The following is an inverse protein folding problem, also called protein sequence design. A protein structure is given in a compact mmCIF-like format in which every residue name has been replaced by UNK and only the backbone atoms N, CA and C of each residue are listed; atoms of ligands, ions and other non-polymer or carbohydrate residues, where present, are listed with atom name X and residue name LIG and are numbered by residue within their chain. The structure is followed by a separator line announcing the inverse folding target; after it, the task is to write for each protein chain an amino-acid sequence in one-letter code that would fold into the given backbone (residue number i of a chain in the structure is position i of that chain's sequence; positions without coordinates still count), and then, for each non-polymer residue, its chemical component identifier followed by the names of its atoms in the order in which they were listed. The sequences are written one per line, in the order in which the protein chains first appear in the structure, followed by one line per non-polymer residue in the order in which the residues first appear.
data_IF_635230616944
#
_entry.id   IF_635230616944
#
_cell.length_a   1.000
_cell.length_b   1.000
_cell.length_c   1.000
_cell.angle_alpha   90.00
_cell.angle_beta   90.00
_cell.angle_gamma   90.00
#
_symmetry.space_group_name_H-M   'P 1'
#
loop_
_entity.id
_entity.type
_entity.pdbx_description
1 polymer ?
#
# COMPACT_ATOMS: atom_id res chain seq x y z
N UNK A 1 3.15 -13.97 -18.72
CA UNK A 1 1.97 -13.90 -17.98
C UNK A 1 1.18 -13.50 -19.12
N UNK A 2 -0.37 -14.11 -19.24
CA UNK A 2 -1.74 -13.87 -19.91
C UNK A 2 -2.48 -12.69 -18.75
N UNK A 3 -2.86 -12.38 -19.68
CA UNK A 3 -3.90 -11.11 -18.88
C UNK A 3 -4.95 -11.31 -17.77
N UNK A 4 -5.05 -12.76 -17.81
CA UNK A 4 -5.85 -13.37 -17.02
C UNK A 4 -5.63 -14.06 -16.15
N UNK A 5 -4.34 -14.28 -16.15
CA UNK A 5 -3.75 -14.91 -14.93
C UNK A 5 -4.55 -14.90 -13.39
N UNK A 6 -4.66 -16.12 -12.94
CA UNK A 6 -4.80 -15.40 -11.18
C UNK A 6 -3.33 -16.40 -10.48
N UNK A 7 -2.37 -14.96 -9.68
CA UNK A 7 -1.64 -16.08 -9.14
C UNK A 7 -1.63 -15.72 -7.66
N UNK A 8 -1.35 -16.95 -6.76
CA UNK A 8 -1.61 -17.15 -5.35
C UNK A 8 -0.29 -17.94 -4.96
N UNK A 9 -0.13 -17.41 -3.70
CA UNK A 9 0.96 -17.51 -2.60
C UNK A 9 0.30 -17.90 -1.28
N UNK A 10 1.26 -18.53 -0.47
CA UNK A 10 0.77 -19.23 0.50
C UNK A 10 1.56 -18.79 1.53
N UNK A 11 1.85 -18.69 2.66
CA UNK A 11 2.73 -18.86 3.91
C UNK A 11 2.34 -17.68 4.94
N UNK A 12 3.09 -17.04 5.88
CA UNK A 12 3.20 -16.47 6.58
C UNK A 12 4.17 -14.91 6.80
N UNK A 13 4.97 -14.76 5.71
CA UNK A 13 5.96 -14.03 5.73
C UNK A 13 5.03 -12.59 4.69
N UNK A 14 4.24 -12.14 4.87
CA UNK A 14 2.96 -11.02 4.28
C UNK A 14 4.29 -10.15 3.26
N UNK A 15 5.23 -9.53 4.02
CA UNK A 15 6.21 -8.60 2.93
C UNK A 15 6.99 -9.93 1.91
N UNK A 16 7.32 -10.68 2.12
CA UNK A 16 8.13 -11.56 1.35
C UNK A 16 6.96 -12.04 -0.40
N UNK A 17 6.06 -12.34 0.62
CA UNK A 17 4.65 -13.32 -0.97
C UNK A 17 4.20 -11.86 -1.07
N UNK A 18 3.71 -10.61 -0.44
CA UNK A 18 3.25 -9.51 -1.88
C UNK A 18 4.46 -9.23 -2.71
N UNK A 19 6.61 -9.42 -2.21
CA UNK A 19 7.28 -8.66 -3.41
C UNK A 19 7.26 -9.74 -4.22
N UNK A 20 7.11 -11.53 -3.71
CA UNK A 20 7.08 -12.53 -4.89
C UNK A 20 5.84 -12.28 -6.19
N UNK A 21 4.65 -12.00 -5.54
CA UNK A 21 3.46 -11.38 -6.50
C UNK A 21 3.78 -10.45 -7.56
N UNK A 22 4.22 -9.36 -6.75
CA UNK A 22 5.00 -8.11 -7.55
C UNK A 22 5.85 -8.66 -8.39
N UNK A 23 6.54 -9.18 -7.86
CA UNK A 23 7.86 -9.48 -9.28
C UNK A 23 7.04 -10.38 -10.06
N UNK A 24 6.68 -11.23 -10.34
CA UNK A 24 5.74 -12.11 -11.02
C UNK A 24 4.76 -11.30 -12.06
N UNK A 25 4.09 -10.70 -11.20
CA UNK A 25 3.66 -10.11 -12.39
C UNK A 25 4.01 -8.64 -13.39
N UNK A 26 5.38 -8.89 -13.19
CA UNK A 26 6.18 -7.50 -14.13
C UNK A 26 5.52 -6.02 -14.05
N UNK A 27 4.60 -6.01 -12.91
CA UNK A 27 4.35 -4.78 -13.27
C UNK A 27 4.75 -3.30 -13.45
N UNK A 28 6.20 -2.95 -12.46
CA UNK A 28 7.14 -2.19 -12.39
C UNK A 28 7.10 -1.70 -13.90
N UNK A 29 7.59 -2.47 -14.94
CA UNK A 29 8.25 -2.63 -15.76
C UNK A 29 7.37 -2.66 -16.83
N UNK A 30 5.38 -2.44 -17.22
CA UNK A 30 4.71 -1.82 -17.75
C UNK A 30 4.45 -0.17 -17.85
N UNK A 31 4.72 0.21 -16.58
CA UNK A 31 4.86 1.38 -16.24
C UNK A 31 5.40 2.55 -16.61
N UNK A 32 5.41 4.04 -16.91
CA UNK A 32 6.23 5.02 -17.34
C UNK A 32 6.85 5.02 -15.59
N UNK A 33 8.29 5.21 -15.82
CA UNK A 33 8.59 5.93 -14.61
C UNK A 33 8.16 7.17 -14.11
N UNK A 34 7.67 8.02 -14.99
CA UNK A 34 7.10 9.32 -14.56
C UNK A 34 5.76 9.23 -14.16
N UNK A 35 5.05 8.21 -13.98
CA UNK A 35 4.12 7.67 -13.58
C UNK A 35 3.42 7.86 -12.21
N UNK A 36 2.38 8.16 -11.74
CA UNK A 36 1.68 8.81 -9.99
C UNK A 36 1.22 7.34 -10.12
N UNK A 37 1.74 6.47 -8.87
CA UNK A 37 1.30 5.19 -8.10
C UNK A 37 0.57 5.76 -7.02
N UNK A 38 -0.84 5.27 -7.24
CA UNK A 38 -1.79 5.53 -5.70
C UNK A 38 -2.37 4.18 -5.32
N UNK A 39 -1.55 3.91 -4.28
CA UNK A 39 -1.99 3.20 -3.33
C UNK A 39 -3.65 2.92 -2.11
N UNK A 40 -4.32 2.26 -2.44
CA UNK A 40 -5.58 2.12 -1.81
C UNK A 40 -5.86 1.18 -0.88
N UNK A 41 -4.75 1.12 0.22
CA UNK A 41 -5.15 0.20 0.90
C UNK A 41 -6.61 0.47 1.71
N UNK A 42 -7.39 -0.81 2.58
CA UNK A 42 -8.83 -0.80 3.23
C UNK A 42 -8.35 -0.28 4.65
N UNK A 43 -8.76 0.95 4.44
CA UNK A 43 -8.01 1.81 6.25
C UNK A 43 -9.72 1.58 6.83
N UNK A 44 -10.50 1.84 6.53
CA UNK A 44 -12.10 1.87 7.52
C UNK A 44 -11.98 2.70 8.90
N UNK A 45 -11.59 1.74 10.04
CA UNK A 45 -11.13 2.22 11.08
C UNK A 45 -9.45 2.71 11.33
N UNK A 46 -9.75 3.19 12.88
CA UNK A 46 -8.12 3.44 13.91
C UNK A 46 -8.17 1.98 14.50
N UNK A 47 -7.84 0.78 13.98
CA UNK A 47 -7.31 0.20 14.40
C UNK A 47 -6.29 -0.80 13.80
N UNK A 48 -5.57 -2.00 14.36
CA UNK A 48 -4.53 -2.71 13.54
C UNK A 48 -5.49 -4.01 12.89
N UNK A 49 -4.71 -4.40 11.94
CA UNK A 49 -4.56 -5.23 10.81
C UNK A 49 -5.46 -6.78 11.54
N UNK A 50 -5.06 -6.77 12.83
CA UNK A 50 -5.55 -8.56 13.09
C UNK A 50 -7.16 -8.13 13.41
N UNK A 51 -7.74 -7.90 13.34
CA UNK A 51 -9.43 -7.69 13.46
C UNK A 51 -9.82 -8.07 12.07
N UNK A 52 -9.27 -8.00 10.64
CA UNK A 52 -9.57 -8.46 9.84
C UNK A 52 -10.12 -7.08 9.08
N UNK A 53 -10.64 -6.10 9.09
CA UNK A 53 -11.24 -4.73 9.49
C UNK A 53 -10.21 -3.88 8.23
N UNK A 54 -9.07 -4.16 8.24
CA UNK A 54 -7.76 -3.15 7.71
C UNK A 54 -6.71 -3.99 7.21
N UNK A 55 -6.68 -3.60 6.18
CA UNK A 55 -5.02 -4.14 5.33
C UNK A 55 -3.87 -3.93 6.32
N UNK A 56 -2.90 -5.44 6.38
CA UNK A 56 -1.66 -4.83 7.44
C UNK A 56 -0.82 -4.00 6.76
N UNK A 57 -0.37 -3.21 7.75
CA UNK A 57 0.89 -2.22 6.94
C UNK A 57 1.96 -2.77 6.06
N UNK A 58 2.59 -4.25 6.99
CA UNK A 58 3.88 -4.63 6.05
C UNK A 58 3.13 -5.06 4.50
N UNK A 59 2.04 -5.04 4.00
CA UNK A 59 2.00 -5.42 2.60
C UNK A 59 1.84 -3.89 2.23
N UNK A 60 1.36 -3.08 2.88
CA UNK A 60 1.23 -1.86 1.86
C UNK A 60 2.60 -1.23 1.98
N UNK A 61 3.87 -1.14 2.49
CA UNK A 61 5.24 -1.59 2.60
C UNK A 61 5.83 -1.86 1.81
N UNK A 62 5.37 -3.27 1.67
CA UNK A 62 6.50 -4.64 0.88
C UNK A 62 5.65 -3.76 -0.85
N UNK A 63 4.94 -3.51 -1.07
CA UNK A 63 3.86 -2.50 -2.08
C UNK A 63 5.04 -1.21 -2.54
N UNK A 64 5.26 -0.16 -1.92
CA UNK A 64 5.70 0.83 -2.03
C UNK A 64 7.55 0.73 -1.80
N UNK A 65 8.29 -0.17 -1.25
CA UNK A 65 9.26 -0.66 -1.35
C UNK A 65 9.56 -1.04 -2.70
N UNK A 66 8.74 -2.00 -2.89
CA UNK A 66 8.85 -2.62 -4.59
C UNK A 66 9.05 -1.56 -5.70
N UNK A 67 8.15 -0.69 -5.72
CA UNK A 67 8.25 0.73 -6.49
C UNK A 67 9.33 1.30 -6.70
N UNK A 68 9.56 1.79 -5.15
CA UNK A 68 10.96 2.62 -5.09
C UNK A 68 12.12 1.92 -5.51
N UNK A 69 12.58 0.44 -5.18
CA UNK A 69 13.19 -0.47 -5.75
C UNK A 69 13.37 -0.08 -7.39
N UNK A 70 12.05 -0.37 -7.88
CA UNK A 70 12.17 -0.09 -9.06
C UNK A 70 12.29 1.36 -9.98
N UNK A 71 12.53 2.81 -8.85
CA UNK A 71 12.78 3.77 -9.34
C UNK A 71 11.60 4.96 -9.33
N UNK A 72 10.85 4.25 -9.12
CA UNK A 72 9.40 5.25 -8.94
C UNK A 72 9.52 6.27 -7.67
N UNK A 73 9.05 7.16 -8.44
CA UNK A 73 9.09 8.48 -7.17
C UNK A 73 8.07 9.01 -6.73
N UNK A 74 7.14 9.17 -7.42
CA UNK A 74 5.53 9.70 -7.33
C UNK A 74 4.65 8.16 -6.44
N UNK A 75 4.51 8.24 -5.42
CA UNK A 75 3.82 7.12 -4.67
C UNK A 75 2.79 8.11 -3.37
N UNK A 76 1.56 7.42 -3.68
CA UNK A 76 0.82 8.12 -2.80
C UNK A 76 -0.36 6.85 -1.84
N UNK A 77 -0.31 7.51 -0.70
CA UNK A 77 -1.51 6.58 -0.01
C UNK A 77 -2.73 7.21 -0.07
N UNK A 78 -3.79 7.02 -0.99
CA UNK A 78 -4.84 7.84 -0.68
C UNK A 78 -6.01 7.16 -0.49
N UNK A 79 -6.65 7.29 0.81
CA UNK A 79 -7.53 6.38 1.97
C UNK A 79 -8.23 7.60 2.82
N UNK A 80 -9.40 7.09 3.07
CA UNK A 80 -10.16 7.79 4.39
C UNK A 80 -10.41 6.29 4.88
N UNK A 81 -11.04 6.68 6.41
CA UNK A 81 -11.88 5.90 7.41
C UNK A 81 -13.58 6.51 7.21
N UNK A 82 -13.93 5.30 7.60
CA UNK A 82 -15.44 5.25 7.93
C UNK A 82 -16.10 6.83 8.27
N UNK A 83 -17.27 7.33 7.93
CA UNK A 83 -17.84 8.71 8.63
C UNK A 83 -17.91 8.22 10.02
N UNK A 84 -17.79 8.88 11.05
CA UNK A 84 -17.51 8.98 12.11
C UNK A 84 -16.21 8.41 12.72
N UNK A 85 -15.17 8.16 12.46
CA UNK A 85 -13.71 8.11 12.79
C UNK A 85 -12.81 8.98 12.14
N UNK A 86 -11.77 9.38 12.63
CA UNK A 86 -10.65 10.09 11.81
C UNK A 86 -9.61 9.35 10.98
N UNK A 87 -9.20 9.96 9.70
CA UNK A 87 -8.48 9.01 9.03
C UNK A 87 -6.98 9.51 9.35
N UNK A 88 -6.46 10.37 10.17
CA UNK A 88 -5.07 10.96 10.51
C UNK A 88 -5.03 9.96 11.69
N UNK A 89 -5.92 9.69 13.00
CA UNK A 89 -5.82 8.66 13.61
C UNK A 89 -5.73 7.23 13.09
N UNK A 90 -6.38 7.24 12.01
CA UNK A 90 -6.57 5.75 11.46
C UNK A 90 -5.01 5.75 10.75
N UNK A 91 -4.28 6.51 9.93
CA UNK A 91 -2.70 6.61 9.46
C UNK A 91 -1.76 6.20 10.46
N UNK A 92 -1.92 7.06 11.61
CA UNK A 92 -1.07 6.77 12.99
C UNK A 92 -1.02 5.78 13.46
N UNK A 93 -2.36 4.91 13.47
CA UNK A 93 -2.59 3.54 14.14
C UNK A 93 -1.42 2.49 13.05
N UNK A 94 -1.94 2.55 11.60
CA UNK A 94 -1.36 1.76 10.92
C UNK A 94 0.42 2.43 10.67
N UNK A 95 0.73 3.25 11.50
CA UNK A 95 2.24 3.71 11.03
C UNK A 95 2.46 4.17 9.59
N UNK A 96 1.75 4.40 9.29
CA UNK A 96 1.94 5.31 7.99
C UNK A 96 2.81 6.76 7.61
N UNK A 97 2.13 7.54 9.08
CA UNK A 97 3.91 8.24 9.24
C UNK A 97 5.01 7.99 9.45
N UNK A 98 5.59 6.84 9.29
CA UNK A 98 7.03 6.24 9.42
C UNK A 98 6.85 6.17 7.99
N UNK A 99 6.10 5.60 7.47
CA UNK A 99 6.53 5.27 5.72
C UNK A 99 6.58 7.01 5.36
N UNK A 100 5.80 7.76 5.08
CA UNK A 100 6.49 9.28 4.57
C UNK A 100 8.00 9.48 5.04
N UNK A 101 8.34 9.26 6.31
CA UNK A 101 9.34 9.57 6.44
C UNK A 101 10.77 8.80 5.84
N UNK A 102 10.16 7.69 5.77
CA UNK A 102 11.29 6.59 5.50
C UNK A 102 11.14 6.44 3.89
N UNK A 103 10.32 6.57 3.16
CA UNK A 103 10.42 6.91 2.15
C UNK A 103 9.62 8.06 1.35
N UNK A 104 9.69 8.97 1.83
CA UNK A 104 8.70 10.12 0.78
C UNK A 104 7.50 9.73 0.33
N UNK A 105 7.02 9.51 0.79
CA UNK A 105 6.02 9.12 0.03
C UNK A 105 4.49 10.16 0.90
N UNK A 106 3.63 10.55 0.42
CA UNK A 106 2.42 11.49 0.30
C UNK A 106 1.11 10.70 0.69
N UNK A 107 0.42 11.54 2.10
CA UNK A 107 -0.51 10.81 2.40
C UNK A 107 -2.09 11.16 2.40
N UNK A 108 -3.13 10.77 1.72
CA UNK A 108 -3.89 11.67 1.11
C UNK A 108 -5.42 11.27 1.88
N UNK A 109 -5.66 12.19 2.63
CA UNK A 109 -7.21 12.14 3.01
C UNK A 109 -8.09 12.34 2.46
N UNK A 110 -9.08 11.32 1.73
CA UNK A 110 -10.07 11.95 0.94
C UNK A 110 -11.55 12.43 0.91
N UNK A 111 -11.48 12.50 2.47
CA UNK A 111 -12.46 13.74 2.85
C UNK A 111 -12.17 14.66 3.17
N UNK A 112 -10.87 15.05 2.78
CA UNK A 112 -10.13 16.75 2.85
C UNK A 112 -10.11 17.29 1.45
N UNK A 113 -9.62 16.33 0.56
CA UNK A 113 -9.66 17.06 -0.70
C UNK A 113 -11.59 17.25 -1.32
#
# INVERSE_FOLDING_TARGET
MHSNDIVMVYGNDPSGMTRKLLDHSGIAESLSKTAHIVLKPNLVIAATADGGATTHPEIVEAVIRYFKDHGFANIAIVESAWVGDSTARAFKVHGYDRLVEEYGITLVDVKKD
#
